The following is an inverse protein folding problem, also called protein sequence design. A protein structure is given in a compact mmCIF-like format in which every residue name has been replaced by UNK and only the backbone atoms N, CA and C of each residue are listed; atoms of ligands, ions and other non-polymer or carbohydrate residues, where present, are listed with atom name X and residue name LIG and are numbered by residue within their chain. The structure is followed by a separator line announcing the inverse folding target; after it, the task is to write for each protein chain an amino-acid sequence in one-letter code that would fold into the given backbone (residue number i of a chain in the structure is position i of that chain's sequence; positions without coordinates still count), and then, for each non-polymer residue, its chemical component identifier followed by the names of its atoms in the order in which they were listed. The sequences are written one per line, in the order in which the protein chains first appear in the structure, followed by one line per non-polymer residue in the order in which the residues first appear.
data_IF_866372405609
#
_entry.id   IF_866372405609
#
_cell.length_a   1.000
_cell.length_b   1.000
_cell.length_c   1.000
_cell.angle_alpha   90.00
_cell.angle_beta   90.00
_cell.angle_gamma   90.00
#
_symmetry.space_group_name_H-M   'P 1'
#
loop_
_entity.id
_entity.type
_entity.pdbx_description
1 polymer ?
#
# COMPACT_ATOMS: atom_id res chain seq x y z
N UNK A 1 4.75 -11.52 -5.34
CA UNK A 1 5.55 -10.29 -5.96
C UNK A 1 5.85 -9.59 -7.22
N UNK A 2 5.39 -8.23 -7.44
CA UNK A 2 5.72 -7.90 -8.86
C UNK A 2 6.53 -7.11 -8.79
N UNK A 3 7.73 -7.15 -8.07
CA UNK A 3 9.01 -6.01 -8.45
C UNK A 3 10.18 -7.19 -7.45
N UNK A 4 11.19 -6.99 -7.30
CA UNK A 4 12.61 -7.14 -6.45
C UNK A 4 12.18 -7.16 -5.29
N UNK A 5 12.11 -7.98 -4.40
CA UNK A 5 11.74 -8.13 -3.19
C UNK A 5 12.59 -7.01 -2.03
N UNK A 6 13.80 -6.81 -2.29
CA UNK A 6 14.37 -5.66 -1.67
C UNK A 6 14.61 -4.38 -1.80
N UNK A 7 13.30 -3.79 -2.94
CA UNK A 7 13.04 -2.47 -2.91
C UNK A 7 12.02 -1.95 -1.81
N UNK A 8 12.51 -0.64 -1.12
CA UNK A 8 11.73 -0.32 -0.44
C UNK A 8 10.70 0.49 -1.11
N UNK A 9 9.46 0.27 -0.76
CA UNK A 9 7.95 1.31 -1.06
C UNK A 9 7.30 1.17 0.05
N UNK A 10 6.54 2.45 -0.43
CA UNK A 10 5.74 3.43 0.53
C UNK A 10 4.47 2.77 1.10
N UNK A 11 3.90 2.26 2.38
CA UNK A 11 2.53 1.82 2.74
C UNK A 11 1.84 2.25 3.38
N UNK A 12 0.56 2.32 3.18
CA UNK A 12 -0.16 2.92 4.73
C UNK A 12 -0.87 1.86 4.75
N UNK A 13 -0.51 2.21 6.34
CA UNK A 13 -2.34 1.74 7.12
C UNK A 13 -3.21 2.32 7.25
N UNK A 14 -4.66 1.40 6.62
CA UNK A 14 -5.50 2.12 6.51
C UNK A 14 -6.25 3.12 7.75
N UNK A 15 -6.12 2.58 9.24
CA UNK A 15 -6.37 2.93 9.86
C UNK A 15 -6.03 4.51 10.27
N UNK A 16 -4.48 4.73 10.22
CA UNK A 16 -3.66 5.50 10.61
C UNK A 16 -4.08 6.69 9.26
N UNK A 17 -3.63 6.09 7.93
CA UNK A 17 -4.09 7.33 7.22
C UNK A 17 -5.69 7.95 7.46
N UNK A 18 -6.42 7.19 7.68
CA UNK A 18 -8.09 7.71 7.82
C UNK A 18 -7.90 8.64 9.04
N UNK A 19 -7.56 8.41 10.14
CA UNK A 19 -6.66 9.55 11.42
C UNK A 19 -6.52 10.85 10.87
N UNK A 20 -5.60 10.08 10.23
CA UNK A 20 -4.54 11.59 9.56
C UNK A 20 -5.06 12.77 8.30
N UNK A 21 -6.39 12.14 8.13
CA UNK A 21 -6.77 12.68 6.98
C UNK A 21 -8.36 13.61 7.47
N UNK A 22 -8.88 12.63 9.02
CA UNK A 22 -9.21 13.72 10.12
C UNK A 22 -8.35 15.15 10.44
N UNK A 23 -7.28 14.44 11.27
CA UNK A 23 -6.27 15.91 11.53
C UNK A 23 -6.36 16.96 10.72
N UNK A 24 -5.93 16.44 9.59
CA UNK A 24 -5.93 17.28 8.46
C UNK A 24 -7.04 18.25 7.72
N UNK A 25 -8.29 17.69 7.74
CA UNK A 25 -9.41 18.38 8.28
C UNK A 25 -9.46 19.04 8.71
N UNK A 26 -9.80 18.98 10.19
CA UNK A 26 -9.56 19.59 11.65
C UNK A 26 -8.79 21.36 11.05
N UNK A 27 -7.65 21.02 10.71
CA UNK A 27 -6.23 21.68 10.56
C UNK A 27 -6.54 22.43 9.37
N UNK A 28 -8.06 22.52 8.83
CA UNK A 28 -8.16 23.23 7.12
C UNK A 28 -7.90 24.64 7.14
N UNK A 29 -8.22 25.32 7.86
CA UNK A 29 -8.47 26.71 8.19
C UNK A 29 -6.52 27.16 7.88
N UNK A 30 -5.48 26.58 7.91
CA UNK A 30 -3.96 26.41 8.23
C UNK A 30 -3.18 26.15 6.82
N UNK A 31 -4.88 25.48 5.84
CA UNK A 31 -4.32 25.03 4.50
C UNK A 31 -4.16 26.06 3.17
N UNK A 32 -3.20 26.28 2.66
CA UNK A 32 -3.52 26.99 1.57
C UNK A 32 -4.09 26.18 0.55
N UNK A 33 -4.88 26.98 -0.35
CA UNK A 33 -5.28 26.05 -1.43
C UNK A 33 -4.24 25.07 -2.54
N UNK A 34 -5.11 24.16 -2.52
CA UNK A 34 -4.17 23.27 -4.06
C UNK A 34 -2.82 22.19 -2.69
N UNK A 35 -2.98 22.35 -1.82
CA UNK A 35 -1.58 21.68 -0.83
C UNK A 35 -1.04 20.34 -0.76
N UNK A 36 0.15 20.02 -1.04
CA UNK A 36 0.28 18.86 -1.26
C UNK A 36 0.95 18.32 0.17
N UNK A 37 0.45 17.11 0.36
CA UNK A 37 0.91 16.74 1.86
C UNK A 37 0.81 15.03 1.56
N UNK A 38 2.18 14.29 1.75
CA UNK A 38 2.14 12.89 1.57
C UNK A 38 2.22 12.32 2.82
N UNK A 39 1.75 11.04 3.46
CA UNK A 39 1.33 10.39 4.38
C UNK A 39 2.54 9.74 4.54
N UNK A 40 3.77 9.55 5.36
CA UNK A 40 4.89 8.95 5.28
C UNK A 40 4.89 6.89 5.62
N UNK A 41 3.67 7.05 6.59
CA UNK A 41 3.23 5.38 6.88
C UNK A 41 4.37 4.58 7.18
N UNK A 42 4.47 3.33 6.62
CA UNK A 42 5.59 2.34 6.54
C UNK A 42 6.48 2.48 5.22
N UNK A 43 7.80 2.43 5.52
CA UNK A 43 8.77 2.60 4.35
C UNK A 43 9.02 0.63 4.55
N UNK A 44 8.59 -0.06 3.65
CA UNK A 44 9.25 -1.57 3.91
C UNK A 44 9.15 -2.27 2.52
N UNK A 45 10.52 -2.99 2.66
CA UNK A 45 10.76 -3.99 1.30
C UNK A 45 9.67 -5.33 1.22
N UNK A 46 9.69 -5.90 0.06
CA UNK A 46 8.84 -7.28 -0.47
C UNK A 46 8.88 -7.99 1.02
N UNK A 47 10.45 -8.27 0.98
CA UNK A 47 10.99 -9.06 1.93
C UNK A 47 10.78 -8.65 3.50
N UNK A 48 10.51 -7.76 4.08
CA UNK A 48 10.19 -7.34 5.44
C UNK A 48 8.52 -7.46 5.46
N UNK A 49 7.72 -7.35 4.74
CA UNK A 49 6.88 -7.30 4.58
C UNK A 49 5.92 -8.94 4.59
N UNK A 50 6.97 -9.78 3.85
CA UNK A 50 6.78 -11.12 4.12
C UNK A 50 7.39 -11.77 5.27
N UNK A 51 8.69 -11.12 5.73
CA UNK A 51 8.80 -12.22 7.41
C UNK A 51 7.67 -11.58 8.44
N UNK A 52 7.22 -10.32 8.23
CA UNK A 52 6.16 -9.88 9.36
C UNK A 52 5.02 -10.71 9.10
N UNK A 53 4.21 -11.15 7.56
CA UNK A 53 3.47 -11.83 7.67
C UNK A 53 3.76 -13.78 8.13
N UNK A 54 5.12 -13.98 8.02
CA UNK A 54 5.08 -15.36 8.11
C UNK A 54 5.49 -15.62 9.71
N UNK A 55 6.32 -14.33 10.15
CA UNK A 55 6.25 -14.48 11.57
C UNK A 55 5.21 -14.48 12.59
N UNK A 56 3.85 -13.23 12.27
CA UNK A 56 2.78 -13.64 12.34
C UNK A 56 1.63 -14.62 12.47
N UNK A 57 2.19 -15.69 11.42
CA UNK A 57 1.60 -16.81 11.30
C UNK A 57 1.91 -18.20 12.00
N UNK A 58 3.03 -18.06 11.75
CA UNK A 58 4.33 -18.83 12.50
C UNK A 58 4.08 -20.11 11.49
N UNK A 59 4.39 -19.52 10.24
CA UNK A 59 4.66 -20.36 8.53
C UNK A 59 5.15 -19.96 7.80
N UNK A 60 6.40 -20.47 7.19
CA UNK A 60 6.46 -20.03 5.85
C UNK A 60 5.61 -20.01 4.54
N UNK A 61 5.68 -18.62 4.17
CA UNK A 61 4.70 -18.20 3.17
C UNK A 61 5.43 -18.32 1.87
N UNK A 62 4.79 -18.94 0.74
CA UNK A 62 5.37 -18.76 -0.59
C UNK A 62 4.90 -18.06 -1.49
N UNK A 63 6.16 -17.03 -1.88
CA UNK A 63 6.19 -15.97 -2.52
C UNK A 63 6.48 -16.62 -4.17
N UNK A 64 5.77 -15.93 -5.45
CA UNK A 64 5.68 -16.50 -6.61
C UNK A 64 6.03 -15.11 -7.26
N UNK A 65 6.64 -14.47 -8.76
CA UNK A 65 7.24 -13.60 -8.92
C UNK A 65 5.92 -13.27 -10.30
N UNK A 66 5.57 -12.12 -10.39
CA UNK A 66 4.41 -12.11 -11.15
C UNK A 66 5.35 -12.03 -12.62
N UNK A 67 4.55 -12.82 -14.04
CA UNK A 67 5.07 -13.05 -15.08
C UNK A 67 5.21 -11.68 -16.01
N UNK A 68 6.16 -11.09 -15.53
CA UNK A 68 6.23 -9.38 -16.33
C UNK A 68 6.02 -9.85 -18.04
N UNK A 69 7.16 -10.73 -18.50
CA UNK A 69 7.09 -11.15 -19.34
C UNK A 69 6.53 -12.04 -20.40
N UNK A 70 5.22 -12.43 -19.80
CA UNK A 70 3.76 -12.93 -20.10
C UNK A 70 3.27 -11.65 -20.91
N UNK A 71 3.00 -11.09 -19.75
CA UNK A 71 2.60 -9.67 -19.65
C UNK A 71 3.12 -8.60 -20.79
N UNK A 72 4.16 -8.43 -21.28
CA UNK A 72 4.99 -8.34 -22.17
C UNK A 72 4.13 -8.12 -23.76
N UNK A 73 4.22 -9.87 -24.13
CA UNK A 73 4.02 -10.81 -25.09
C UNK A 73 2.21 -10.20 -25.42
N UNK A 74 1.38 -9.89 -24.34
CA UNK A 74 0.03 -9.62 -24.43
C UNK A 74 -0.12 -8.15 -24.46
N UNK A 75 0.92 -7.32 -24.68
CA UNK A 75 0.71 -5.90 -25.05
C UNK A 75 -0.08 -5.74 -25.90
N UNK A 76 0.47 -5.55 -27.45
CA UNK A 76 -0.29 -5.51 -28.56
C UNK A 76 -1.63 -6.14 -28.80
N UNK A 77 -2.19 -6.31 -27.96
CA UNK A 77 -3.29 -7.21 -28.30
C UNK A 77 -4.67 -6.61 -27.24
N UNK A 78 -3.73 -5.48 -26.37
CA UNK A 78 -4.82 -4.81 -25.17
C UNK A 78 -4.15 -3.51 -24.71
N UNK A 79 -4.97 -2.27 -25.52
CA UNK A 79 -4.15 -1.44 -24.65
C UNK A 79 -4.36 -1.06 -22.96
N UNK A 80 -5.06 -1.67 -22.69
CA UNK A 80 -5.30 -1.93 -20.89
C UNK A 80 -3.72 -2.64 -20.26
N UNK A 81 -3.62 -3.41 -21.21
CA UNK A 81 -2.61 -4.69 -20.84
C UNK A 81 -0.96 -3.95 -21.25
N UNK A 82 -1.23 -3.06 -22.16
CA UNK A 82 0.42 -2.03 -22.68
C UNK A 82 0.13 -0.97 -20.86
N UNK A 83 -1.07 0.22 -20.40
CA UNK A 83 -1.15 0.64 -19.78
C UNK A 83 -0.45 0.04 -17.90
N UNK A 84 -0.86 -0.85 -18.20
CA UNK A 84 -0.40 -2.04 -16.74
C UNK A 84 0.74 -2.48 -16.88
N UNK A 85 1.21 -2.78 -17.92
CA UNK A 85 2.68 -2.88 -18.44
C UNK A 85 3.65 -1.73 -17.74
N UNK A 86 3.30 -0.55 -18.30
CA UNK A 86 3.92 0.78 -18.30
C UNK A 86 3.85 0.88 -17.16
N UNK A 87 2.72 0.49 -15.74
CA UNK A 87 2.74 1.24 -14.89
C UNK A 87 3.80 0.01 -13.77
N UNK A 88 4.61 -0.63 -14.54
CA UNK A 88 5.47 -1.63 -13.41
C UNK A 88 6.75 -1.16 -12.92
N UNK A 89 6.86 0.25 -13.42
CA UNK A 89 7.92 1.40 -12.41
C UNK A 89 7.93 1.09 -11.28
N UNK A 90 6.64 1.35 -10.81
CA UNK A 90 6.10 1.74 -9.20
C UNK A 90 6.72 0.49 -8.83
N UNK A 91 6.86 -0.86 -9.49
CA UNK A 91 7.31 -1.72 -8.48
C UNK A 91 9.13 -1.97 -8.90
N UNK A 92 9.47 -1.31 -9.60
CA UNK A 92 10.72 -1.49 -9.92
C UNK A 92 11.82 -0.78 -9.23
N UNK A 93 10.98 0.73 -8.77
CA UNK A 93 11.80 1.96 -8.32
C UNK A 93 11.73 1.79 -6.76
N UNK A 94 12.60 1.60 -6.07
CA UNK A 94 12.35 2.01 -4.76
C UNK A 94 11.81 3.69 -4.82
N UNK A 95 11.04 3.66 -3.16
CA UNK A 95 10.51 5.31 -3.12
C UNK A 95 9.87 4.81 -1.09
N UNK A 96 10.09 6.10 -0.96
CA UNK A 96 9.45 7.12 -0.16
C UNK A 96 8.83 7.98 0.32
N UNK A 97 8.16 8.25 0.72
CA UNK A 97 6.46 9.39 1.11
C UNK A 97 7.97 10.78 2.17
N UNK A 98 8.11 11.74 1.63
CA UNK A 98 8.31 12.17 2.66
C UNK A 98 7.20 13.06 3.17
N UNK A 99 6.92 13.02 4.97
CA UNK A 99 6.16 13.70 5.89
C UNK A 99 5.82 14.97 6.56
N UNK A 100 7.57 15.26 6.13
CA UNK A 100 8.09 16.58 6.72
C UNK A 100 6.67 17.51 7.26
N UNK A 101 6.18 18.17 5.63
CA UNK A 101 5.21 18.95 5.59
C UNK A 101 3.98 18.52 6.05
N UNK A 102 3.34 17.25 6.73
CA UNK A 102 2.49 16.65 7.21
C UNK A 102 2.95 17.12 8.77
N UNK A 103 3.88 16.22 8.49
CA UNK A 103 3.90 16.21 10.44
C UNK A 103 4.10 18.06 11.11
N UNK A 104 4.95 19.26 10.43
CA UNK A 104 4.73 20.25 10.39
C UNK A 104 3.26 20.40 10.68
N UNK A 105 1.99 20.06 10.01
CA UNK A 105 0.82 21.23 9.80
C UNK A 105 0.23 20.11 10.94
N UNK A 106 0.26 18.83 11.39
CA UNK A 106 -0.69 17.70 12.45
C UNK A 106 0.02 17.31 13.47
N UNK A 107 1.53 18.08 13.82
CA UNK A 107 2.37 17.21 14.24
C UNK A 107 2.30 15.57 14.12
N UNK A 108 3.02 14.43 15.03
CA UNK A 108 3.40 13.21 15.28
C UNK A 108 2.52 12.51 14.03
N UNK A 109 2.54 11.61 12.94
CA UNK A 109 1.31 11.14 12.24
C UNK A 109 1.04 9.83 13.32
N UNK A 110 -0.43 9.36 13.15
CA UNK A 110 -0.28 7.85 14.08
C UNK A 110 0.45 6.83 13.50
N UNK A 111 1.48 6.19 14.20
CA UNK A 111 1.80 4.96 13.67
C UNK A 111 1.84 3.78 14.13
N UNK A 112 0.99 2.77 13.87
CA UNK A 112 1.30 1.52 14.30
C UNK A 112 2.14 0.56 13.66
N UNK A 113 2.76 0.05 14.83
CA UNK A 113 3.43 -0.99 14.97
C UNK A 113 3.70 -1.96 13.65
N UNK A 114 4.24 -2.57 12.68
CA UNK A 114 3.71 -3.23 11.57
C UNK A 114 3.85 -4.70 12.18
N UNK A 115 4.09 -5.00 13.58
CA UNK A 115 3.58 -6.11 13.92
C UNK A 115 1.97 -5.91 14.52
N UNK A 116 1.71 -5.09 15.36
CA UNK A 116 0.16 -4.88 15.21
C UNK A 116 -0.60 -4.75 13.90
N UNK A 117 0.02 -4.04 12.88
CA UNK A 117 -0.73 -3.61 11.55
C UNK A 117 -0.81 -5.26 11.13
N UNK A 118 -0.31 -5.98 11.37
CA UNK A 118 -0.18 -7.67 10.81
C UNK A 118 -1.40 -8.41 11.34
N UNK A 119 -1.14 -8.46 12.24
CA UNK A 119 -2.20 -9.33 13.53
C UNK A 119 -3.60 -8.66 13.28
N UNK A 120 -3.55 -7.01 13.14
CA UNK A 120 -5.25 -6.71 12.76
C UNK A 120 -5.41 -6.91 10.82
N UNK A 121 -4.76 -6.93 9.85
CA UNK A 121 -4.90 -7.35 8.98
C UNK A 121 -5.26 -8.79 9.06
N UNK A 122 -4.29 -10.03 9.69
CA UNK A 122 -5.04 -11.49 9.59
C UNK A 122 -6.31 -11.59 10.54
N UNK A 123 -6.59 -11.03 11.74
CA UNK A 123 -7.99 -10.68 12.27
C UNK A 123 -9.12 -10.46 11.10
N UNK A 124 -8.88 -9.62 10.17
CA UNK A 124 -9.75 -9.41 9.42
C UNK A 124 -10.00 -9.84 8.06
N UNK A 125 -9.10 -10.87 7.83
CA UNK A 125 -9.27 -11.69 7.14
C UNK A 125 -9.74 -12.92 6.99
N UNK A 126 -9.30 -13.45 8.72
CA UNK A 126 -10.50 -14.31 9.64
C UNK A 126 -12.13 -14.01 9.67
N UNK A 127 -12.06 -13.06 9.60
CA UNK A 127 -13.48 -12.58 9.99
C UNK A 127 -14.01 -12.09 8.57
N UNK A 128 -13.70 -12.16 7.76
CA UNK A 128 -14.18 -11.84 6.46
C UNK A 128 -15.15 -13.26 5.62
N UNK A 129 -16.32 -12.79 5.39
CA UNK A 129 -16.85 -14.00 4.99
C UNK A 129 -16.14 -14.77 3.10
N UNK A 130 -15.98 -15.65 3.20
CA UNK A 130 -15.16 -16.14 2.08
C UNK A 130 -16.16 -16.09 0.53
N UNK A 131 -15.54 -15.22 -0.33
CA UNK A 131 -16.34 -14.88 -1.43
C UNK A 131 -17.80 -14.25 -1.32
N UNK A 132 -18.22 -12.79 -0.98
CA UNK A 132 -19.22 -12.14 -1.47
C UNK A 132 -18.77 -11.66 -2.95
N UNK A 133 -18.70 -12.32 -3.92
CA UNK A 133 -19.01 -11.68 -5.48
C UNK A 133 -19.04 -10.68 -5.63
N UNK A 134 -18.62 -9.25 -5.77
CA UNK A 134 -18.93 -8.15 -6.03
C UNK A 134 -19.98 -7.87 -7.53
N UNK A 135 -21.16 -8.06 -6.93
CA UNK A 135 -22.36 -8.03 -7.51
C UNK A 135 -21.81 -6.96 -8.61
N UNK A 136 -22.47 -7.08 -10.10
CA UNK A 136 -22.57 -5.68 -10.70
C UNK A 136 -22.88 -4.64 -10.80
N UNK A 137 -22.27 -3.29 -10.29
CA UNK A 137 -23.08 -2.13 -10.04
C UNK A 137 -24.07 -1.99 -11.35
N UNK A 138 -25.55 -1.65 -11.29
CA UNK A 138 -26.31 -1.04 -12.06
C UNK A 138 -25.93 -0.22 -12.30
N UNK A 139 -25.65 0.34 -13.66
CA UNK A 139 -26.20 1.71 -14.08
C UNK A 139 -27.30 2.24 -14.02
#
# INVERSE_FOLDING_TARGET
QMGPVDLPHAWAWLPDLAETFVRVATARALLAPHTVLHFAGHTLTGAQLQQAFEAALGQPLRATRFPWGLLRLATPFSPMLRALFEMRYLWQRPHQLDGSRLHALIGPEPHTPLDAVVRQCLALLAGAPQSAALAPVRT
#
